data_IF_694514694476
#
_entry.id   IF_694514694476
#
_cell.length_a   1.000
_cell.length_b   1.000
_cell.length_c   1.000
_cell.angle_alpha   90.00
_cell.angle_beta   90.00
_cell.angle_gamma   90.00
#
_symmetry.space_group_name_H-M   'P 1'
#
loop_
_entity.id
_entity.type
_entity.pdbx_description
1 polymer ?
#
# COMPACT_ATOMS: atom_id res chain seq x y z
N UNK A 1 -13.60 15.90 -50.24
CA UNK A 1 -13.33 14.80 -49.39
C UNK A 1 -12.58 15.00 -48.10
N UNK A 2 -13.09 16.45 -47.03
CA UNK A 2 -12.33 16.18 -46.00
C UNK A 2 -13.00 14.99 -45.34
N UNK A 3 -11.91 14.38 -44.61
CA UNK A 3 -12.03 13.27 -44.09
C UNK A 3 -12.08 13.67 -42.67
N UNK A 4 -13.11 13.44 -41.66
CA UNK A 4 -13.42 13.68 -41.05
C UNK A 4 -12.26 13.06 -39.77
N UNK A 5 -11.36 13.85 -39.32
CA UNK A 5 -10.54 13.60 -37.91
C UNK A 5 -11.68 13.70 -36.70
N UNK A 6 -12.37 12.53 -36.61
CA UNK A 6 -13.22 12.34 -34.98
C UNK A 6 -11.71 12.60 -33.63
N UNK A 7 -11.98 13.34 -33.09
CA UNK A 7 -11.28 13.87 -31.93
C UNK A 7 -11.56 12.80 -31.03
N UNK A 8 -10.51 12.07 -31.17
CA UNK A 8 -10.93 10.40 -30.10
C UNK A 8 -10.70 11.21 -28.64
N UNK A 9 -11.84 11.06 -28.34
CA UNK A 9 -12.17 11.93 -26.66
C UNK A 9 -10.92 10.77 -25.89
N UNK A 10 -10.23 11.24 -25.13
CA UNK A 10 -9.41 10.48 -24.38
C UNK A 10 -10.10 9.92 -22.88
N UNK A 11 -10.01 8.80 -22.39
CA UNK A 11 -10.87 8.62 -21.79
C UNK A 11 -10.04 8.75 -20.34
N UNK A 12 -11.03 8.73 -18.86
CA UNK A 12 -10.11 9.20 -17.65
C UNK A 12 -8.79 8.61 -17.00
N UNK A 13 -8.71 7.69 -17.63
CA UNK A 13 -7.76 6.57 -17.63
C UNK A 13 -6.91 6.55 -18.13
N UNK A 14 -6.55 7.28 -19.55
CA UNK A 14 -5.80 7.64 -20.65
C UNK A 14 -5.30 8.84 -20.27
N UNK A 15 -6.11 9.95 -19.79
CA UNK A 15 -5.69 11.42 -19.38
C UNK A 15 -4.65 11.26 -17.72
N UNK A 16 -5.43 10.53 -17.11
CA UNK A 16 -4.65 9.36 -15.58
C UNK A 16 -3.35 9.07 -16.15
N UNK A 17 -3.26 8.38 -16.87
CA UNK A 17 -1.59 7.94 -17.41
C UNK A 17 -0.73 9.21 -17.83
N UNK A 18 -1.34 10.33 -18.44
CA UNK A 18 -0.53 11.27 -19.02
C UNK A 18 -0.30 11.85 -17.29
N UNK A 19 -0.67 12.12 -16.21
CA UNK A 19 -0.39 12.68 -14.74
C UNK A 19 0.33 11.95 -14.38
N UNK A 20 0.24 10.62 -14.35
CA UNK A 20 1.23 9.60 -13.99
C UNK A 20 2.62 9.95 -14.38
N UNK A 21 2.97 10.53 -15.54
CA UNK A 21 4.21 10.62 -16.08
C UNK A 21 4.76 12.06 -15.85
N UNK A 22 3.43 12.98 -15.27
CA UNK A 22 4.26 14.40 -15.25
C UNK A 22 4.54 14.92 -13.61
N UNK A 23 3.82 13.89 -12.83
CA UNK A 23 3.16 14.09 -11.73
C UNK A 23 3.95 12.97 -10.60
N UNK A 24 4.43 13.32 -9.22
CA UNK A 24 4.58 11.97 -8.13
C UNK A 24 3.19 11.15 -7.93
N UNK A 25 3.33 9.86 -8.42
CA UNK A 25 2.17 8.94 -8.02
C UNK A 25 2.40 7.84 -7.54
N UNK A 26 2.12 7.74 -6.06
CA UNK A 26 2.77 6.29 -5.43
C UNK A 26 2.61 5.18 -6.37
N UNK A 27 3.37 3.85 -6.19
CA UNK A 27 3.21 2.64 -7.03
C UNK A 27 1.65 2.54 -7.03
N UNK A 28 0.91 1.94 -5.78
CA UNK A 28 -0.14 1.37 -5.33
C UNK A 28 -1.35 2.38 -5.98
N UNK A 29 -0.87 3.10 -6.62
CA UNK A 29 -2.05 3.77 -7.36
C UNK A 29 -1.97 4.10 -8.93
N UNK A 30 -0.48 3.86 -9.66
CA UNK A 30 -0.58 3.40 -10.62
C UNK A 30 -1.59 2.92 -11.68
N UNK A 31 -1.72 3.24 -12.87
CA UNK A 31 -2.70 2.85 -13.86
C UNK A 31 -2.36 0.96 -14.14
N UNK A 32 -1.55 0.43 -14.14
CA UNK A 32 -0.83 -0.96 -14.42
C UNK A 32 -0.67 -1.39 -13.07
N UNK A 33 -0.50 -1.05 -11.71
CA UNK A 33 -0.82 -1.75 -10.16
C UNK A 33 -2.55 -1.88 -10.33
N UNK A 34 -3.58 -0.81 -10.23
CA UNK A 34 -4.85 -0.89 -10.74
C UNK A 34 -5.62 -1.93 -11.29
N UNK A 35 -4.81 -1.91 -12.88
CA UNK A 35 -5.66 -2.83 -13.22
C UNK A 35 -4.92 -4.36 -13.05
N UNK A 36 -3.47 -4.61 -12.42
CA UNK A 36 -3.25 -5.84 -12.13
C UNK A 36 -4.00 -6.19 -11.03
N UNK A 37 -4.35 -5.53 -9.67
CA UNK A 37 -5.11 -6.01 -8.35
C UNK A 37 -6.85 -5.77 -8.34
N UNK A 38 -7.40 -5.13 -9.78
CA UNK A 38 -8.28 -5.13 -9.74
C UNK A 38 -9.25 -5.31 -10.99
N UNK A 39 -8.47 -5.73 -12.24
CA UNK A 39 -8.87 -5.75 -13.67
C UNK A 39 -9.30 -4.76 -14.06
N UNK A 40 -9.14 -4.14 -15.39
CA UNK A 40 -9.42 -3.42 -15.77
C UNK A 40 -10.87 -2.28 -15.87
N UNK A 41 -11.73 -3.15 -15.53
CA UNK A 41 -13.12 -2.65 -15.01
C UNK A 41 -13.63 -2.67 -13.90
N UNK A 42 -12.69 -2.89 -12.99
CA UNK A 42 -13.23 -3.22 -11.48
C UNK A 42 -12.62 -1.42 -10.84
N UNK A 43 -11.97 -0.77 -11.35
CA UNK A 43 -11.69 0.73 -10.84
C UNK A 43 -11.97 1.83 -11.89
N UNK A 44 -11.93 3.27 -11.55
CA UNK A 44 -11.98 4.30 -12.46
C UNK A 44 -10.95 5.03 -11.67
N UNK A 45 -10.82 6.58 -12.12
CA UNK A 45 -9.84 7.63 -11.40
C UNK A 45 -10.95 9.04 -11.37
N UNK A 46 -11.09 9.20 -10.78
CA UNK A 46 -11.74 11.02 -10.60
C UNK A 46 -10.27 11.91 -10.94
N UNK A 47 -10.63 12.67 -11.94
CA UNK A 47 -9.69 13.81 -12.40
C UNK A 47 -10.25 15.33 -12.12
N UNK A 48 -9.71 16.06 -11.53
CA UNK A 48 -9.70 17.84 -10.95
C UNK A 48 -8.96 18.37 -11.87
N UNK A 49 -10.28 18.82 -13.04
CA UNK A 49 -9.55 19.81 -13.88
C UNK A 49 -10.27 21.24 -13.71
N UNK A 50 -9.78 22.09 -12.90
CA UNK A 50 -10.29 23.47 -12.67
C UNK A 50 -10.90 24.44 -14.32
N UNK A 51 -9.52 24.16 -14.99
CA UNK A 51 -9.96 24.92 -16.49
C UNK A 51 -10.23 24.11 -17.36
N UNK A 52 -11.01 22.87 -17.34
CA UNK A 52 -11.59 22.05 -18.02
C UNK A 52 -10.51 21.33 -18.86
N UNK A 53 -9.16 21.14 -18.74
CA UNK A 53 -7.79 20.26 -19.38
C UNK A 53 -6.93 20.20 -18.95
N UNK A 54 -6.29 21.06 -18.01
CA UNK A 54 -5.48 20.19 -16.41
C UNK A 54 -5.61 19.48 -15.99
N UNK A 55 -4.61 18.58 -15.52
CA UNK A 55 -5.30 17.68 -14.45
C UNK A 55 -4.34 18.59 -13.75
N UNK A 56 -4.87 18.69 -11.98
CA UNK A 56 -4.67 18.98 -11.05
C UNK A 56 -4.42 18.51 -9.78
N UNK A 57 -5.60 17.14 -10.13
CA UNK A 57 -5.89 16.18 -8.69
C UNK A 57 -6.04 15.19 -9.23
N UNK A 58 -6.09 13.88 -9.03
CA UNK A 58 -6.45 12.51 -9.15
C UNK A 58 -6.65 12.04 -8.02
N UNK A 59 -8.26 10.71 -8.08
CA UNK A 59 -8.14 10.11 -7.46
C UNK A 59 -8.79 8.56 -7.87
N UNK A 60 -7.67 7.71 -8.00
CA UNK A 60 -8.16 6.33 -8.08
C UNK A 60 -8.54 5.86 -7.24
N UNK A 61 -9.76 4.86 -7.49
CA UNK A 61 -10.44 4.45 -6.33
C UNK A 61 -11.25 2.65 -7.13
N UNK A 62 -11.63 1.60 -6.58
CA UNK A 62 -11.83 0.43 -6.78
C UNK A 62 -13.31 0.45 -6.39
N UNK A 63 -14.16 -0.38 -7.23
CA UNK A 63 -15.44 -1.01 -6.64
C UNK A 63 -15.27 -2.21 -6.55
N UNK A 64 -16.11 -2.03 -5.27
CA UNK A 64 -16.28 -3.72 -4.90
C UNK A 64 -17.75 -4.17 -4.33
N UNK A 65 -18.39 -5.10 -5.21
CA UNK A 65 -19.95 -5.20 -4.51
C UNK A 65 -19.91 -6.12 -3.68
N UNK A 66 -20.34 -5.99 -2.04
CA UNK A 66 -20.68 -7.08 -1.25
C UNK A 66 -22.09 -6.97 -0.50
N UNK A 67 -22.72 -8.44 -0.83
CA UNK A 67 -24.39 -8.73 -0.47
C UNK A 67 -25.04 -7.64 -1.01
N UNK A 68 -24.68 -7.16 -2.30
CA UNK A 68 -25.43 -6.15 -3.31
C UNK A 68 -25.14 -4.24 -2.89
N UNK A 69 -24.02 -4.51 -1.87
CA UNK A 69 -23.74 -3.20 -1.66
C UNK A 69 -22.89 -2.51 -2.37
N UNK A 70 -22.63 -1.54 -3.25
CA UNK A 70 -21.66 -1.14 -3.69
C UNK A 70 -20.71 -0.03 -2.93
N UNK A 71 -19.54 -0.39 -2.67
CA UNK A 71 -18.30 0.11 -2.50
C UNK A 71 -17.27 0.53 -3.08
N UNK A 72 -16.34 1.97 -2.52
CA UNK A 72 -15.48 2.48 -2.74
C UNK A 72 -14.65 1.85 -1.65
N UNK A 73 -13.88 1.27 -2.20
CA UNK A 73 -12.83 0.29 -0.70
C UNK A 73 -11.37 -0.22 -1.46
N UNK A 74 -10.43 -0.75 -0.35
CA UNK A 74 -9.10 -1.16 -0.32
C UNK A 74 -8.98 -2.09 -1.39
N UNK A 75 -8.49 -1.54 -2.73
CA UNK A 75 -7.98 -2.93 -3.66
C UNK A 75 -7.01 -3.55 -2.73
N UNK A 76 -7.15 -4.80 -3.51
CA UNK A 76 -6.43 -6.68 -3.47
C UNK A 76 -4.87 -5.71 -3.35
N UNK A 77 -4.18 -5.95 -2.20
CA UNK A 77 -2.58 -5.72 -1.73
C UNK A 77 -2.04 -4.85 -2.03
N UNK A 78 -2.68 -3.43 -1.96
CA UNK A 78 -2.84 -2.06 -2.24
C UNK A 78 -2.57 -1.08 -0.55
N UNK A 79 -1.76 -0.70 -0.63
CA UNK A 79 -1.48 0.07 1.10
C UNK A 79 -2.08 1.15 0.98
N UNK A 80 -2.71 1.42 -0.10
CA UNK A 80 -2.91 3.18 0.15
C UNK A 80 -3.29 3.38 -1.44
N UNK A 81 -4.49 4.04 -1.84
CA UNK A 81 -5.12 5.60 -2.49
C UNK A 81 -5.15 6.60 -2.24
N UNK A 82 -6.41 6.93 -2.70
CA UNK A 82 -7.33 8.11 -2.44
C UNK A 82 -6.86 9.57 -3.26
N UNK A 83 -7.03 10.76 -2.63
CA UNK A 83 -6.81 11.58 -3.49
C UNK A 83 -5.08 12.12 -3.89
N UNK A 84 -4.75 12.76 -4.75
CA UNK A 84 -3.59 12.64 -5.52
C UNK A 84 -3.07 14.10 -5.64
N UNK A 85 -2.64 14.93 -5.33
CA UNK A 85 -2.27 16.29 -6.05
C UNK A 85 -1.63 16.78 -6.73
N UNK A 86 -1.00 17.66 -7.88
CA UNK A 86 0.08 17.84 -8.57
C UNK A 86 1.00 18.24 -7.16
N UNK A 87 2.27 19.25 -7.91
CA UNK A 87 2.89 19.11 -6.51
C UNK A 87 2.67 20.93 -6.44
N UNK A 88 2.71 21.27 -5.06
CA UNK A 88 2.70 21.99 -4.64
C UNK A 88 3.43 22.51 -3.80
N UNK A 89 4.93 22.12 -3.97
CA UNK A 89 5.71 22.74 -3.51
C UNK A 89 5.86 24.48 -3.36
N UNK A 90 5.83 24.93 -4.55
CA UNK A 90 5.72 26.67 -4.66
C UNK A 90 4.84 26.87 -4.24
N UNK A 91 3.64 26.50 -3.56
CA UNK A 91 2.69 27.57 -2.61
C UNK A 91 2.87 28.01 -1.57
N UNK A 92 2.07 29.00 -0.96
CA UNK A 92 2.50 28.91 0.23
C UNK A 92 1.31 27.99 1.27
N UNK A 93 1.84 28.07 2.28
CA UNK A 93 0.91 27.24 2.75
C UNK A 93 -0.75 27.22 3.24
N UNK A 94 -1.22 28.79 3.44
CA UNK A 94 -2.69 29.49 3.25
C UNK A 94 -3.33 28.62 1.59
N UNK A 95 -2.15 28.87 0.70
CA UNK A 95 -2.16 28.69 -0.69
C UNK A 95 -3.01 27.14 -1.08
N UNK A 96 -2.22 26.22 0.01
CA UNK A 96 -1.97 24.82 -0.44
C UNK A 96 -3.26 24.34 0.33
N UNK A 97 -3.71 24.93 1.77
CA UNK A 97 -4.83 24.54 2.26
C UNK A 97 -6.10 25.07 1.22
N UNK A 98 -5.81 26.19 0.66
CA UNK A 98 -7.45 26.56 0.31
C UNK A 98 -7.42 25.40 -1.37
N UNK A 99 -6.54 24.92 -1.71
CA UNK A 99 -6.42 24.01 -2.64
C UNK A 99 -6.75 22.59 -2.81
N UNK A 100 -6.32 22.56 -1.40
CA UNK A 100 -6.12 21.00 -0.91
C UNK A 100 -8.43 21.36 -0.81
N UNK A 101 -8.71 21.77 -0.01
CA UNK A 101 -9.91 21.75 0.63
C UNK A 101 -10.93 21.99 -0.76
N UNK A 102 -10.86 22.95 -1.25
CA UNK A 102 -11.38 22.95 -3.23
C UNK A 102 -11.46 21.60 -3.70
N UNK A 103 -10.15 20.97 -4.08
CA UNK A 103 -9.98 19.62 -4.40
C UNK A 103 -10.75 18.74 -3.91
N UNK A 104 -10.21 18.64 -2.51
CA UNK A 104 -11.67 17.41 -1.58
C UNK A 104 -13.04 18.00 -1.74
N UNK A 105 -13.46 18.87 -1.06
CA UNK A 105 -14.84 19.22 -1.96
C UNK A 105 -15.64 18.45 -3.27
N UNK A 106 -14.93 18.65 -3.73
CA UNK A 106 -15.11 18.37 -5.35
C UNK A 106 -15.29 16.80 -5.91
N UNK A 107 -14.45 15.97 -5.00
CA UNK A 107 -13.83 15.02 -4.43
C UNK A 107 -15.00 13.66 -3.85
N UNK A 108 -15.60 14.86 -2.86
CA UNK A 108 -16.47 14.35 -2.16
C UNK A 108 -17.93 14.54 -2.95
N UNK A 109 -18.13 15.53 -3.73
CA UNK A 109 -19.36 15.51 -4.68
C UNK A 109 -19.53 14.71 -5.31
N UNK A 110 -18.21 14.24 -6.04
CA UNK A 110 -18.31 13.21 -7.15
C UNK A 110 -18.61 11.70 -6.30
N UNK A 111 -17.85 11.60 -5.15
CA UNK A 111 -18.32 10.44 -4.52
C UNK A 111 -19.92 10.20 -4.38
N UNK A 112 -20.34 11.15 -4.08
CA UNK A 112 -21.82 11.45 -3.86
C UNK A 112 -22.55 11.29 -4.87
N UNK A 113 -22.64 11.70 -6.53
CA UNK A 113 -22.82 11.24 -7.42
C UNK A 113 -22.45 9.45 -8.09
N UNK A 114 -21.53 8.98 -7.22
CA UNK A 114 -21.36 7.70 -7.98
C UNK A 114 -22.10 6.45 -7.32
N UNK A 115 -23.33 7.21 -6.30
CA UNK A 115 -24.31 6.34 -5.23
C UNK A 115 -23.72 5.17 -4.75
N UNK A 116 -22.40 5.14 -3.78
CA UNK A 116 -21.84 4.21 -3.57
C UNK A 116 -22.66 4.06 -2.00
N UNK A 117 -22.54 2.50 -1.27
CA UNK A 117 -23.12 3.13 -0.04
C UNK A 117 -22.02 3.13 1.23
N UNK A 118 -21.20 2.88 0.74
CA UNK A 118 -19.38 3.02 1.29
C UNK A 118 -18.69 3.65 0.48
N UNK A 119 -18.07 4.39 1.25
CA UNK A 119 -16.71 5.11 1.19
C UNK A 119 -15.38 4.77 2.07
N UNK A 120 -14.31 4.35 1.47
CA UNK A 120 -13.00 4.07 2.40
C UNK A 120 -12.30 3.63 1.61
N UNK A 121 -11.64 4.63 2.01
CA UNK A 121 -9.35 4.83 1.39
C UNK A 121 -9.17 4.89 2.58
N UNK A 122 -7.48 4.30 2.00
CA UNK A 122 -6.20 4.54 3.25
C UNK A 122 -5.72 5.03 2.55
N UNK A 123 -4.82 6.49 2.84
CA UNK A 123 -4.37 7.65 2.35
C UNK A 123 -2.98 7.43 2.88
N UNK A 124 -1.76 7.87 1.65
CA UNK A 124 -0.58 8.03 1.91
C UNK A 124 -0.38 9.07 2.98
N UNK A 125 1.38 8.55 3.80
CA UNK A 125 1.53 9.30 5.00
C UNK A 125 1.57 10.69 4.93
N UNK A 126 2.10 11.30 3.60
CA UNK A 126 2.05 12.82 3.26
C UNK A 126 0.88 13.64 3.35
N UNK A 127 -0.30 12.75 2.95
CA UNK A 127 -1.32 13.52 2.83
C UNK A 127 -1.98 13.51 4.31
N UNK A 128 -2.23 14.89 4.62
CA UNK A 128 -2.11 15.38 6.06
C UNK A 128 -3.12 16.06 6.87
N UNK A 129 -3.49 16.71 5.75
CA UNK A 129 -4.98 17.69 5.74
C UNK A 129 -6.09 16.79 5.37
N UNK A 130 -6.87 16.20 6.62
CA UNK A 130 -8.07 15.76 6.44
C UNK A 130 -9.18 16.35 6.60
N UNK A 131 -9.32 17.56 7.22
CA UNK A 131 -10.16 18.46 7.99
C UNK A 131 -11.20 18.72 6.72
N UNK A 132 -11.02 18.96 5.66
CA UNK A 132 -12.22 18.83 4.26
C UNK A 132 -13.04 17.98 4.72
N UNK A 133 -12.50 16.67 4.35
CA UNK A 133 -13.25 15.28 4.47
C UNK A 133 -13.88 15.72 5.72
N UNK A 134 -13.51 15.63 6.71
CA UNK A 134 -14.71 15.95 8.59
C UNK A 134 -15.79 16.32 8.18
N UNK A 135 -15.11 18.22 7.62
CA UNK A 135 -16.66 18.91 6.98
C UNK A 135 -17.84 18.35 6.37
N UNK A 136 -16.81 17.21 5.27
CA UNK A 136 -18.03 16.72 4.56
C UNK A 136 -18.69 15.68 4.93
N UNK A 137 -18.19 15.69 6.61
CA UNK A 137 -18.84 14.57 7.30
C UNK A 137 -18.71 13.11 7.29
N UNK A 138 -17.15 12.58 6.64
CA UNK A 138 -16.15 11.33 7.23
C UNK A 138 -15.34 11.17 8.10
N UNK A 139 -15.29 10.34 8.41
CA UNK A 139 -14.91 9.89 9.39
C UNK A 139 -13.18 9.57 8.83
N UNK A 140 -11.73 9.98 10.38
CA UNK A 140 -10.83 9.18 10.18
C UNK A 140 -10.10 8.61 11.01
N UNK A 141 -9.79 7.19 11.14
CA UNK A 141 -9.15 6.61 11.90
C UNK A 141 -7.45 6.34 11.20
N UNK A 142 -6.79 7.34 12.49
CA UNK A 142 -5.35 7.11 12.33
C UNK A 142 -4.22 5.48 12.21
N UNK A 143 -3.89 5.07 10.97
CA UNK A 143 -2.84 3.86 11.23
C UNK A 143 -1.73 4.77 11.25
N UNK A 144 -0.62 3.23 11.22
CA UNK A 144 0.74 3.86 11.16
C UNK A 144 1.41 2.68 10.26
N UNK A 145 2.25 3.20 9.78
CA UNK A 145 3.67 2.80 8.76
C UNK A 145 4.54 2.76 9.39
N UNK A 146 5.74 1.98 9.06
CA UNK A 146 6.88 2.29 9.86
C UNK A 146 7.50 2.37 8.61
N UNK A 147 8.73 3.45 8.43
CA UNK A 147 9.93 4.07 7.99
C UNK A 147 11.52 3.91 8.11
N UNK A 148 12.06 3.61 6.97
CA UNK A 148 13.52 4.25 7.34
C UNK A 148 13.36 5.42 6.73
N UNK A 149 13.70 6.64 6.84
CA UNK A 149 13.94 7.76 5.87
C UNK A 149 15.00 7.91 5.02
N UNK A 150 16.17 8.03 6.03
CA UNK A 150 17.40 8.19 5.57
C UNK A 150 17.76 6.78 5.41
N UNK A 151 18.28 6.10 4.28
CA UNK A 151 19.35 4.95 3.90
C UNK A 151 20.57 5.93 3.10
N UNK A 152 21.20 6.91 3.14
CA UNK A 152 22.51 7.28 2.87
C UNK A 152 23.43 6.95 2.97
N UNK A 153 23.70 7.01 4.35
CA UNK A 153 24.80 6.00 5.30
C UNK A 153 24.39 4.55 6.30
N UNK A 154 24.38 3.35 5.42
CA UNK A 154 24.29 2.19 6.05
C UNK A 154 25.22 1.91 7.21
N UNK A 155 26.11 2.47 7.62
CA UNK A 155 26.73 2.74 9.03
C UNK A 155 25.83 3.07 9.86
N UNK A 156 25.17 4.18 9.81
CA UNK A 156 24.33 4.91 10.66
C UNK A 156 23.43 4.20 10.53
N UNK A 157 22.72 3.45 9.69
CA UNK A 157 21.14 2.94 9.77
C UNK A 157 21.99 1.16 10.37
N UNK A 158 23.01 0.82 10.50
CA UNK A 158 23.39 -0.26 10.80
C UNK A 158 23.54 -0.38 12.49
N UNK A 159 24.14 0.95 13.14
CA UNK A 159 24.40 1.53 14.53
C UNK A 159 23.28 2.09 14.94
N UNK A 160 21.71 2.46 14.54
CA UNK A 160 20.65 2.56 14.74
C UNK A 160 19.65 1.42 15.07
N UNK A 161 20.20 0.02 14.77
CA UNK A 161 19.61 -1.50 14.64
C UNK A 161 19.64 -1.26 16.27
N UNK A 162 18.87 -2.24 17.01
CA UNK A 162 19.01 -3.13 18.39
C UNK A 162 19.71 -3.90 18.22
N UNK A 163 20.50 -4.18 19.36
CA UNK A 163 21.48 -5.01 19.61
C UNK A 163 21.36 -6.61 19.25
N UNK A 164 20.28 -6.83 19.28
CA UNK A 164 19.40 -8.44 19.33
C UNK A 164 19.31 -8.26 17.61
N UNK A 165 18.81 -7.71 17.04
CA UNK A 165 18.57 -7.38 15.70
C UNK A 165 19.91 -7.57 14.78
N UNK A 166 21.06 -6.91 15.10
CA UNK A 166 22.34 -7.07 14.52
C UNK A 166 22.68 -8.27 14.79
N UNK A 167 22.33 -9.03 15.89
CA UNK A 167 23.06 -10.38 16.25
C UNK A 167 22.23 -11.01 15.12
N UNK A 168 20.75 -11.10 14.91
CA UNK A 168 20.22 -12.02 14.02
C UNK A 168 20.40 -12.01 12.48
N UNK A 169 20.65 -10.71 11.98
CA UNK A 169 21.48 -10.09 10.71
C UNK A 169 22.86 -10.83 10.45
N UNK A 170 23.48 -11.28 11.28
CA UNK A 170 24.57 -11.53 11.49
C UNK A 170 24.44 -12.79 11.25
N UNK A 171 23.57 -14.03 12.28
CA UNK A 171 23.36 -15.50 11.95
C UNK A 171 23.02 -15.43 10.73
N UNK A 172 21.46 -14.57 10.80
CA UNK A 172 21.00 -15.19 9.17
C UNK A 172 22.01 -15.01 7.99
N UNK A 173 22.70 -14.59 7.97
CA UNK A 173 24.08 -14.08 6.95
C UNK A 173 25.16 -15.26 6.52
N UNK A 174 25.21 -15.77 7.61
CA UNK A 174 26.37 -17.40 8.14
C UNK A 174 25.28 -18.35 7.49
N UNK A 175 24.08 -18.49 7.74
CA UNK A 175 23.19 -19.23 7.32
C UNK A 175 22.11 -19.24 5.87
N UNK A 176 22.49 -18.24 5.30
CA UNK A 176 21.80 -18.36 4.00
C UNK A 176 22.75 -17.32 2.98
N UNK A 177 22.41 -17.94 1.47
CA UNK A 177 22.64 -17.21 0.60
C UNK A 177 21.07 -16.27 0.03
N UNK A 178 21.52 -14.85 -0.53
CA UNK A 178 20.23 -14.28 -1.27
C UNK A 178 20.12 -14.23 -2.28
N UNK A 179 18.91 -15.04 -3.00
CA UNK A 179 19.33 -15.22 -4.32
C UNK A 179 17.96 -14.18 -4.83
N UNK A 180 17.98 -13.59 -6.06
CA UNK A 180 16.77 -12.71 -6.99
C UNK A 180 16.61 -13.74 -7.43
N UNK A 181 15.11 -14.02 -7.82
CA UNK A 181 14.24 -15.29 -8.65
C UNK A 181 12.87 -14.19 -9.59
N UNK A 182 13.25 -14.80 -10.81
CA UNK A 182 11.71 -14.65 -11.46
C UNK A 182 11.08 -15.50 -11.45
N UNK A 183 10.83 -16.79 -10.73
CA UNK A 183 10.00 -18.23 -10.74
C UNK A 183 8.85 -17.94 -9.47
N UNK A 184 7.73 -16.99 -10.21
CA UNK A 184 6.43 -16.70 -9.62
C UNK A 184 5.75 -17.79 -8.70
N UNK A 185 5.93 -18.38 -9.70
CA UNK A 185 5.06 -19.77 -8.90
C UNK A 185 5.63 -20.51 -8.07
N UNK A 186 6.70 -20.86 -8.21
CA UNK A 186 7.66 -21.27 -7.00
C UNK A 186 7.53 -20.69 -5.61
N UNK A 187 7.88 -19.65 -5.76
CA UNK A 187 7.92 -18.08 -5.09
C UNK A 187 6.65 -18.81 -4.02
N UNK A 188 5.34 -18.35 -4.69
CA UNK A 188 3.80 -18.38 -4.29
C UNK A 188 3.66 -19.61 -3.59
N UNK A 189 3.96 -20.86 -4.00
CA UNK A 189 3.68 -22.00 -3.34
C UNK A 189 5.18 -22.05 -1.72
N UNK A 190 6.38 -21.30 -2.13
CA UNK A 190 6.93 -21.32 -0.62
C UNK A 190 6.53 -20.54 0.31
N UNK A 191 5.72 -19.50 -0.35
CA UNK A 191 5.05 -18.49 0.65
C UNK A 191 3.76 -18.99 1.42
N UNK A 192 3.19 -20.14 0.32
CA UNK A 192 2.05 -20.59 1.20
C UNK A 192 2.51 -21.76 2.66
N UNK A 193 3.49 -21.87 2.84
CA UNK A 193 3.78 -22.64 3.94
C UNK A 193 3.80 -22.09 5.35
N UNK A 194 4.26 -20.47 4.44
CA UNK A 194 4.22 -19.58 6.04
C UNK A 194 2.68 -19.67 6.33
N UNK A 195 1.49 -20.01 6.05
CA UNK A 195 0.18 -20.19 6.67
C UNK A 195 -0.18 -21.38 7.16
N UNK A 196 0.20 -22.31 6.11
CA UNK A 196 -0.07 -23.76 6.54
C UNK A 196 -0.11 -24.10 7.81
N UNK A 197 1.10 -23.85 8.45
CA UNK A 197 1.27 -23.96 9.66
C UNK A 197 0.59 -23.68 11.12
N UNK A 198 -0.26 -22.79 10.54
CA UNK A 198 -0.83 -21.94 11.19
C UNK A 198 -2.53 -22.28 10.66
N UNK A 199 -2.78 -23.18 10.15
CA UNK A 199 -3.76 -23.68 9.33
C UNK A 199 -4.65 -22.40 8.62
N UNK A 200 -4.01 -21.46 8.02
CA UNK A 200 -4.57 -20.81 7.48
C UNK A 200 -4.04 -20.75 5.93
N UNK A 201 -4.57 -19.87 5.40
CA UNK A 201 -4.28 -20.02 3.40
C UNK A 201 -3.85 -18.21 3.38
N UNK A 202 -3.07 -18.22 2.11
CA UNK A 202 -2.69 -17.21 1.38
C UNK A 202 -3.99 -16.24 1.29
N UNK A 203 -3.47 -14.86 1.39
CA UNK A 203 -4.49 -13.82 1.69
C UNK A 203 -5.18 -13.13 0.21
N UNK A 204 -3.94 -13.63 -0.68
CA UNK A 204 -4.38 -14.09 -1.82
C UNK A 204 -4.42 -15.12 -3.13
N UNK A 205 -4.84 -15.07 -3.87
CA UNK A 205 -5.08 -16.12 -4.91
C UNK A 205 -3.54 -16.19 -6.13
N UNK A 206 -3.30 -17.02 -6.36
CA UNK A 206 -2.14 -17.31 -7.45
C UNK A 206 -2.39 -16.28 -8.93
N UNK A 207 -4.10 -16.37 -9.13
CA UNK A 207 -4.00 -15.49 -10.55
C UNK A 207 -3.77 -14.20 -10.13
N UNK A 208 -4.23 -13.28 -8.88
CA UNK A 208 -4.25 -12.49 -8.71
C UNK A 208 -2.05 -11.87 -8.57
N UNK A 209 -1.32 -12.85 -7.50
CA UNK A 209 -0.02 -13.01 -6.88
C UNK A 209 0.47 -13.08 -8.53
N UNK A 210 0.56 -13.69 -9.61
CA UNK A 210 0.93 -14.04 -10.87
C UNK A 210 0.63 -12.30 -11.70
N UNK A 211 -0.28 -11.69 -11.77
CA UNK A 211 -0.55 -10.93 -12.38
C UNK A 211 0.12 -9.42 -11.97
N UNK A 212 0.24 -9.35 -10.56
CA UNK A 212 0.86 -8.30 -9.87
C UNK A 212 2.43 -8.31 -9.96
N UNK A 213 2.68 -9.55 -9.66
CA UNK A 213 4.39 -9.85 -9.97
C UNK A 213 4.99 -9.50 -10.97
N UNK A 214 3.89 -10.10 -12.16
CA UNK A 214 4.63 -9.45 -13.59
C UNK A 214 4.63 -7.97 -14.11
N UNK A 215 3.27 -7.39 -13.80
CA UNK A 215 3.04 -5.77 -14.01
C UNK A 215 4.05 -5.24 -13.03
N UNK A 216 4.68 -5.32 -11.95
CA UNK A 216 5.82 -5.03 -11.18
C UNK A 216 7.04 -5.39 -12.06
N UNK A 217 7.23 -6.45 -12.18
CA UNK A 217 8.54 -6.60 -13.06
C UNK A 217 8.63 -5.47 -14.47
N UNK A 218 7.71 -5.86 -15.14
CA UNK A 218 7.53 -5.53 -16.52
C UNK A 218 7.56 -3.71 -15.95
N UNK A 219 7.54 -3.30 -14.98
CA UNK A 219 7.28 -1.83 -15.10
C UNK A 219 8.15 -1.58 -14.42
N UNK A 220 9.67 -2.31 -14.00
CA UNK A 220 10.81 -2.21 -13.51
C UNK A 220 10.38 -1.96 -11.67
N UNK A 221 9.45 -1.91 -11.25
CA UNK A 221 9.20 -1.76 -9.67
C UNK A 221 8.96 -2.74 -8.89
N UNK A 222 9.76 -3.77 -9.08
CA UNK A 222 9.29 -4.98 -8.31
C UNK A 222 10.38 -6.13 -8.46
N UNK A 223 10.96 -6.52 -7.24
CA UNK A 223 11.67 -7.64 -7.15
C UNK A 223 11.06 -8.57 -6.05
N UNK A 224 11.74 -10.09 -6.55
CA UNK A 224 11.13 -11.05 -5.49
C UNK A 224 12.98 -11.79 -5.38
N UNK A 225 13.04 -11.65 -3.81
CA UNK A 225 14.32 -12.91 -3.62
C UNK A 225 13.73 -13.48 -2.19
N UNK A 226 14.79 -14.62 -2.57
CA UNK A 226 15.03 -15.61 -1.56
C UNK A 226 15.93 -15.29 -0.77
N UNK A 227 16.28 -16.36 0.71
CA UNK A 227 17.23 -16.59 1.10
C UNK A 227 17.11 -18.26 1.43
N UNK A 228 17.97 -19.04 0.44
CA UNK A 228 18.37 -20.19 0.70
C UNK A 228 19.16 -21.01 2.02
N UNK A 229 18.51 -21.54 2.00
CA UNK A 229 19.81 -22.21 3.41
C UNK A 229 21.23 -23.14 2.69
N UNK A 230 21.88 -23.50 3.46
CA UNK A 230 23.02 -24.05 2.68
C UNK A 230 22.63 -25.61 1.71
N UNK A 231 21.86 -26.02 2.31
CA UNK A 231 21.20 -26.92 1.24
C UNK A 231 20.31 -26.65 -0.26
N UNK A 232 20.31 -25.50 -0.06
CA UNK A 232 19.68 -24.64 -1.19
C UNK A 232 18.08 -24.48 -0.69
N UNK A 233 17.72 -24.74 0.42
CA UNK A 233 16.20 -24.76 0.38
C UNK A 233 15.67 -23.34 0.79
N UNK A 234 14.29 -23.19 0.01
CA UNK A 234 13.83 -21.60 0.23
C UNK A 234 13.97 -21.61 1.79
N UNK A 235 14.11 -20.67 2.48
CA UNK A 235 14.07 -20.11 4.28
C UNK A 235 13.18 -18.54 4.37
N UNK A 236 13.06 -18.02 3.91
CA UNK A 236 12.35 -16.87 4.18
C UNK A 236 12.45 -16.08 2.15
N UNK A 237 11.30 -15.30 2.44
CA UNK A 237 10.82 -15.12 0.84
C UNK A 237 10.70 -13.44 1.14
N UNK A 238 10.81 -13.23 0.18
CA UNK A 238 10.84 -10.82 0.01
C UNK A 238 9.94 -10.63 -1.30
N UNK A 239 9.40 -9.91 -1.77
CA UNK A 239 8.44 -9.61 -2.85
C UNK A 239 8.58 -8.08 -2.35
N UNK A 240 9.57 -7.28 -3.09
CA UNK A 240 9.72 -5.46 -2.61
C UNK A 240 8.87 -5.05 -3.81
N UNK A 241 8.22 -3.98 -3.66
CA UNK A 241 7.53 -2.78 -5.20
C UNK A 241 8.30 -1.86 -4.63
N UNK A 242 8.54 -0.45 -5.92
CA UNK A 242 9.09 0.60 -5.46
C UNK A 242 8.31 1.43 -5.92
N UNK A 243 8.39 3.31 -6.01
CA UNK A 243 7.95 3.68 -7.33
C UNK A 243 9.39 4.97 -7.01
N UNK A 244 8.96 6.42 -7.27
CA UNK A 244 10.49 7.13 -7.39
C UNK A 244 10.88 7.39 -6.11
N UNK A 245 10.11 7.34 -4.95
CA UNK A 245 10.68 7.83 -3.53
C UNK A 245 10.64 6.53 -2.22
N UNK A 246 9.86 5.89 -2.36
CA UNK A 246 9.64 4.44 -1.24
C UNK A 246 9.90 3.30 -2.05
N UNK A 247 10.72 2.26 -1.23
CA UNK A 247 10.86 0.55 -1.65
C UNK A 247 9.00 0.55 -0.34
N UNK A 248 9.11 -0.71 -0.86
CA UNK A 248 7.67 -1.27 0.18
C UNK A 248 8.52 -2.68 0.10
N UNK A 249 8.25 -2.98 1.67
CA UNK A 249 7.94 -4.67 1.61
C UNK A 249 6.33 -4.70 1.43
N UNK A 250 5.91 -5.99 0.37
CA UNK A 250 4.85 -5.94 0.11
C UNK A 250 4.45 -6.76 0.82
N UNK A 251 5.33 -8.19 0.49
CA UNK A 251 4.60 -9.51 1.04
C UNK A 251 5.71 -10.43 1.31
N UNK A 252 6.17 -11.08 2.60
CA UNK A 252 7.54 -11.64 2.64
C UNK A 252 6.84 -12.52 4.05
N UNK A 253 8.24 -13.60 4.62
CA UNK A 253 8.11 -13.98 5.70
C UNK A 253 9.32 -15.06 5.78
N UNK A 254 9.40 -15.51 6.84
CA UNK A 254 10.26 -16.25 7.15
C UNK A 254 9.39 -17.72 7.16
N UNK A 255 9.84 -18.88 6.68
CA UNK A 255 9.41 -20.48 6.57
C UNK A 255 9.46 -20.98 7.88
N UNK A 256 8.48 -21.19 8.36
CA UNK A 256 8.37 -21.29 9.97
C UNK A 256 9.50 -22.85 10.15
N UNK A 257 9.67 -23.50 9.52
CA UNK A 257 11.10 -24.65 9.88
C UNK A 257 11.88 -24.34 9.70
N UNK A 258 12.59 -23.14 9.46
CA UNK A 258 13.83 -22.21 9.40
C UNK A 258 13.81 -21.38 10.10
N UNK A 259 12.88 -20.88 10.88
CA UNK A 259 12.75 -19.47 11.96
C UNK A 259 13.96 -19.21 12.77
N UNK A 260 14.63 -20.56 13.27
CA UNK A 260 15.60 -20.53 14.00
C UNK A 260 16.85 -19.73 12.87
N UNK A 261 17.11 -19.91 11.75
CA UNK A 261 18.37 -19.74 11.45
C UNK A 261 18.37 -18.13 10.87
N UNK A 262 17.14 -17.38 11.42
CA UNK A 262 17.06 -16.23 11.65
C UNK A 262 17.28 -15.35 10.04
N UNK A 263 17.61 -16.25 8.43
CA UNK A 263 17.88 -15.62 7.34
C UNK A 263 16.44 -14.30 7.08
N UNK A 264 15.54 -14.51 7.36
CA UNK A 264 14.07 -13.97 7.23
C UNK A 264 14.71 -12.23 7.94
N UNK A 265 15.42 -12.16 8.43
CA UNK A 265 16.48 -10.84 9.30
C UNK A 265 17.53 -10.81 8.11
N UNK A 266 18.35 -11.79 7.63
CA UNK A 266 18.88 -10.76 6.66
C UNK A 266 18.48 -10.59 5.80
N UNK A 267 17.39 -10.97 5.02
CA UNK A 267 16.85 -10.86 3.99
C UNK A 267 16.12 -9.59 4.17
N UNK A 268 15.95 -8.93 4.78
CA UNK A 268 15.31 -7.62 5.44
C UNK A 268 16.45 -6.93 5.14
N UNK A 269 17.64 -7.06 5.92
CA UNK A 269 18.68 -6.15 5.55
C UNK A 269 19.17 -6.30 4.10
N UNK A 270 18.94 -7.18 3.61
CA UNK A 270 18.93 -6.98 1.85
C UNK A 270 18.40 -6.02 1.36
N UNK A 271 16.88 -5.83 1.58
CA UNK A 271 16.14 -4.84 1.34
C UNK A 271 16.29 -3.89 1.44
N UNK A 272 16.82 -3.33 2.62
CA UNK A 272 17.08 -2.26 3.58
C UNK A 272 18.65 -1.75 2.38
N UNK A 273 19.65 -2.17 1.98
CA UNK A 273 20.56 -2.52 0.93
C UNK A 273 19.88 -1.95 -0.22
N UNK A 274 19.35 -2.10 -0.91
CA UNK A 274 18.17 -2.08 -1.84
C UNK A 274 17.97 -1.04 -2.18
N UNK A 275 17.42 -0.58 -0.75
CA UNK A 275 16.42 0.72 -0.73
C UNK A 275 17.86 1.71 -1.05
N UNK A 276 18.85 2.17 -0.37
CA UNK A 276 20.07 2.68 -0.17
C UNK A 276 20.52 2.72 -1.58
N UNK A 277 20.60 1.43 -2.60
CA UNK A 277 21.22 1.59 -4.04
C UNK A 277 20.25 2.24 -4.84
N UNK A 278 19.42 2.06 -4.62
CA UNK A 278 18.10 3.02 -5.30
C UNK A 278 17.90 4.42 -4.24
N UNK A 279 18.59 5.08 -3.53
CA UNK A 279 17.99 6.36 -2.85
C UNK A 279 16.88 6.49 -2.46
N UNK A 280 16.06 5.53 -1.96
CA UNK A 280 15.05 5.36 -2.07
C UNK A 280 14.67 4.99 0.29
N UNK A 281 13.63 5.93 0.62
CA UNK A 281 12.36 5.18 1.92
C UNK A 281 12.48 4.27 1.66
N UNK A 282 12.38 3.13 2.74
CA UNK A 282 12.08 1.84 3.23
C UNK A 282 11.27 1.66 3.86
N UNK A 283 10.24 1.39 3.37
CA UNK A 283 8.99 1.16 4.05
C UNK A 283 8.33 0.03 4.47
N UNK A 284 8.42 -0.70 5.30
CA UNK A 284 7.98 -1.62 6.34
C UNK A 284 6.55 -2.39 6.06
N UNK A 285 5.72 -1.58 5.86
CA UNK A 285 4.16 -0.84 5.59
C UNK A 285 3.74 -1.37 6.99
N UNK A 286 2.33 -1.16 7.19
CA UNK A 286 2.09 -1.16 8.30
C UNK A 286 1.25 -2.12 8.92
N UNK A 287 1.31 -2.00 10.35
CA UNK A 287 0.37 -3.59 11.32
C UNK A 287 -0.10 -3.14 12.52
N UNK A 288 -0.98 -3.70 12.74
CA UNK A 288 -1.51 -3.46 14.02
C UNK A 288 -1.44 -4.07 14.77
N UNK A 289 -0.47 -5.37 14.80
CA UNK A 289 0.02 -6.50 15.58
C UNK A 289 1.46 -5.88 16.29
N UNK A 290 1.31 -5.84 17.73
CA UNK A 290 1.84 -5.01 18.33
C UNK A 290 3.17 -5.76 17.97
N UNK A 291 3.52 -7.23 17.79
CA UNK A 291 4.54 -7.99 17.99
C UNK A 291 5.20 -7.82 16.50
N UNK A 292 4.66 -7.11 15.41
CA UNK A 292 5.36 -6.60 14.07
C UNK A 292 6.03 -4.98 14.53
N UNK A 293 5.23 -4.59 15.03
CA UNK A 293 5.24 -3.19 15.14
C UNK A 293 6.28 -3.20 16.02
N UNK A 294 6.76 -4.18 17.12
CA UNK A 294 8.18 -4.35 17.95
C UNK A 294 9.27 -4.87 17.08
N UNK A 295 9.32 -5.35 16.34
CA UNK A 295 9.97 -5.95 14.86
C UNK A 295 10.30 -4.45 14.54
N UNK A 296 9.66 -3.89 13.42
CA UNK A 296 10.02 -2.97 12.88
C UNK A 296 10.59 -1.82 13.38
N UNK A 297 10.58 -1.60 14.91
CA UNK A 297 10.95 -0.39 15.69
C UNK A 297 12.79 -1.08 16.06
N UNK A 298 12.81 -2.27 16.14
CA UNK A 298 13.79 -2.92 16.16
C UNK A 298 15.07 -3.06 14.99
N UNK A 299 14.65 -2.76 13.89
CA UNK A 299 15.29 -2.00 12.78
C UNK A 299 15.52 -0.55 12.66
N UNK A 300 15.09 0.73 13.71
CA UNK A 300 15.42 1.63 13.56
C UNK A 300 14.22 2.57 12.87
N UNK A 301 13.13 1.83 12.41
CA UNK A 301 12.12 2.52 11.42
C UNK A 301 11.21 3.15 12.82
N UNK A 302 10.38 4.44 12.00
CA UNK A 302 10.01 5.52 12.69
C UNK A 302 8.29 5.02 12.57
N UNK A 303 7.80 5.50 13.64
CA UNK A 303 6.18 4.99 13.00
C UNK A 303 5.59 6.61 12.02
N UNK A 304 4.98 6.59 10.74
CA UNK A 304 4.32 7.14 10.28
C UNK A 304 2.87 7.39 10.46
N UNK A 305 2.18 8.01 10.54
CA UNK A 305 0.81 8.43 10.72
C UNK A 305 -0.21 8.50 9.38
N UNK A 306 -0.86 7.45 8.88
CA UNK A 306 -2.04 7.60 7.76
C UNK A 306 -3.61 7.85 8.15
N UNK A 307 -4.07 8.02 7.41
CA UNK A 307 -5.61 8.27 7.53
C UNK A 307 -6.05 7.27 6.48
N UNK A 308 -7.02 6.71 7.17
CA UNK A 308 -8.12 5.99 6.71
C UNK A 308 -9.57 6.70 7.07
N UNK A 309 -9.89 7.02 5.95
CA UNK A 309 -10.75 7.75 5.68
C UNK A 309 -12.31 7.17 5.44
N UNK A 310 -13.25 7.45 5.37
CA UNK A 310 -14.53 6.78 6.09
C UNK A 310 -16.03 7.18 5.78
N UNK A 311 -16.97 6.86 4.83
CA UNK A 311 -18.24 7.67 4.64
C UNK A 311 -19.26 6.58 4.44
N UNK A 312 -19.98 5.63 5.41
CA UNK A 312 -21.49 5.64 4.94
C UNK A 312 -22.52 5.93 4.31
N UNK A 313 -23.10 5.85 3.45
CA UNK A 313 -23.93 6.20 3.36
C UNK A 313 -25.73 5.59 3.05
N UNK A 314 -25.18 4.13 3.47
CA UNK A 314 -26.65 3.15 3.35
C UNK A 314 -26.55 3.41 5.09
N UNK A 315 -28.26 3.36 5.59
CA UNK A 315 -28.59 3.61 6.36
C UNK A 315 -28.85 2.00 7.04
N UNK A 316 -28.81 1.15 6.58
CA UNK A 316 -28.80 -0.50 6.97
C UNK A 316 -27.50 -0.71 7.21
N UNK A 317 -26.30 -0.30 6.22
CA UNK A 317 -24.59 -0.53 6.85
C UNK A 317 -24.29 -0.30 8.33
N UNK A 318 -24.70 1.24 8.31
CA UNK A 318 -24.93 1.68 9.37
C UNK A 318 -25.55 1.37 10.59
N UNK A 319 -26.18 0.97 10.82
CA UNK A 319 -26.95 0.20 11.63
C UNK A 319 -26.45 -0.90 11.90
N UNK A 320 -26.41 -1.78 10.93
CA UNK A 320 -25.22 -3.64 10.89
C UNK A 320 -23.83 -3.18 11.64
N UNK A 321 -23.44 -2.21 11.56
CA UNK A 321 -22.06 -1.82 11.79
C UNK A 321 -22.33 -0.84 13.68
N UNK A 322 -23.68 -0.47 13.68
CA UNK A 322 -23.42 -0.43 15.33
C UNK A 322 -23.68 -1.28 16.15
N UNK A 323 -24.90 -2.36 15.62
CA UNK A 323 -25.41 -3.72 16.10
C UNK A 323 -23.70 -4.58 16.72
N UNK A 324 -23.58 -4.57 15.57
CA UNK A 324 -22.04 -5.06 15.84
C UNK A 324 -20.90 -5.06 16.98
N UNK A 325 -20.59 -3.54 16.56
CA UNK A 325 -19.90 -2.77 18.09
C UNK A 325 -20.61 -2.77 18.89
N UNK A 326 -21.73 -2.64 19.14
CA UNK A 326 -22.16 -2.64 20.77
C UNK A 326 -22.07 -4.53 21.13
N UNK A 327 -22.51 -5.17 20.23
CA UNK A 327 -21.64 -6.65 20.86
C UNK A 327 -20.82 -6.99 21.09
N UNK A 328 -19.63 -6.47 20.46
CA UNK A 328 -18.34 -6.80 20.83
C UNK A 328 -18.18 -6.18 21.99
N UNK A 329 -18.45 -5.10 22.64
CA UNK A 329 -18.64 -4.00 23.26
C UNK A 329 -19.19 -4.74 24.52
N UNK A 330 -19.97 -5.22 24.57
CA UNK A 330 -20.85 -6.25 25.71
C UNK A 330 -20.15 -7.29 25.93
N UNK A 331 -19.12 -8.29 25.39
CA UNK A 331 -18.64 -8.95 25.02
C UNK A 331 -17.33 -9.01 26.24
N UNK A 332 -16.65 -8.06 25.59
CA UNK A 332 -15.40 -7.15 26.33
C UNK A 332 -15.62 -6.75 27.30
N UNK A 333 -17.03 -6.47 27.96
CA UNK A 333 -16.81 -6.11 29.59
C UNK A 333 -17.90 -7.36 30.28
N UNK A 334 -18.36 -8.36 29.36
CA UNK A 334 -18.37 -9.60 30.18
C UNK A 334 -17.07 -10.11 30.67
N UNK A 335 -16.48 -9.96 29.56
CA UNK A 335 -15.19 -11.09 30.31
C UNK A 335 -14.36 -10.27 30.97
N UNK A 336 -14.85 -9.18 31.67
CA UNK A 336 -14.03 -8.31 32.50
C UNK A 336 -14.31 -8.53 33.71
N UNK A 337 -15.40 -8.93 33.96
CA UNK A 337 -16.47 -9.12 35.46
C UNK A 337 -16.37 -10.28 35.90
#
# INVERSE_FOLDING_TARGET
NYADRGDTVMSSKEEYNIFCENEYVPVYSKPWWMDAVCGSENWDVWLFKPDGKTIEAAMPYYIEYRNGYKYITKAPLTQNNGVIFKSLEDLRESAKAKFEEKVINEACAYIEELNVDVYEQQFQPEFTNWMPYFWNRYKAITRYTYQIENLSNMENVWNNLDKNRRVKIKKGRKNCTIVETDDVYNFYVEHEKIFEKQGLKSPFSYELWERLVYASLENNSGKLMMALTKEGKPASLSFTVWDQKKLYRLVGGGIPEFQNLDTYSALTWKEMELAHDMNLIYDFEGSVIKRIAKVNREYGAVPKPYFRIRKVFNEDILKMEYEQEAKMLSEEIREKI
#
